data_IF_503505779837
#
_entry.id   IF_503505779837
#
_cell.length_a   1.000
_cell.length_b   1.000
_cell.length_c   1.000
_cell.angle_alpha   90.00
_cell.angle_beta   90.00
_cell.angle_gamma   90.00
#
_symmetry.space_group_name_H-M   'P 1'
#
loop_
_entity.id
_entity.type
_entity.pdbx_description
1 polymer ?
#
# COMPACT_ATOMS: atom_id res chain seq x y z
N UNK A 1 10.18 -9.16 4.50
CA UNK A 1 8.99 -9.01 3.53
C UNK A 1 8.45 -7.15 4.19
N UNK A 2 8.50 -6.25 3.28
CA UNK A 2 7.83 -4.83 3.80
C UNK A 2 6.44 -5.65 4.11
N UNK A 3 5.87 -4.41 4.95
CA UNK A 3 4.81 -4.80 5.39
C UNK A 3 4.34 -3.81 6.37
N UNK A 4 2.69 -3.25 6.62
CA UNK A 4 2.32 -2.37 7.33
C UNK A 4 0.90 -3.03 8.07
N UNK A 5 0.74 -3.19 8.82
CA UNK A 5 -0.44 -3.70 10.03
C UNK A 5 -1.57 -2.40 10.29
N UNK A 6 -2.49 -2.25 10.25
CA UNK A 6 -3.74 -1.48 10.69
C UNK A 6 -4.53 -2.81 11.79
N UNK A 7 -5.15 -1.95 12.85
CA UNK A 7 -5.88 -2.60 14.30
C UNK A 7 -7.12 -2.38 13.80
N UNK A 8 -7.84 -2.34 12.63
CA UNK A 8 -8.87 -2.22 11.87
C UNK A 8 -9.34 -2.80 11.41
N UNK A 9 -10.62 -3.83 10.56
CA UNK A 9 -10.76 -3.89 9.35
C UNK A 9 -11.35 -2.66 8.50
N UNK A 10 -10.66 -2.69 7.08
CA UNK A 10 -11.25 -1.94 6.25
C UNK A 10 -12.14 -2.48 5.54
N UNK A 11 -13.16 -2.02 4.63
CA UNK A 11 -13.94 -2.50 3.81
C UNK A 11 -13.15 -2.44 2.72
N UNK A 12 -13.42 -3.10 2.07
CA UNK A 12 -12.33 -2.77 0.16
C UNK A 12 -13.15 -2.35 -0.69
N UNK A 13 -14.44 -2.54 -0.57
CA UNK A 13 -15.47 -1.63 -1.46
C UNK A 13 -15.60 -0.53 -1.67
N UNK A 14 -15.84 -0.29 -0.18
CA UNK A 14 -15.69 1.25 0.53
C UNK A 14 -14.42 2.07 -0.23
N UNK A 15 -13.28 1.50 0.43
CA UNK A 15 -11.95 1.87 0.27
C UNK A 15 -11.59 2.04 -1.51
N UNK A 16 -11.89 1.27 -2.43
CA UNK A 16 -11.82 1.14 -3.47
C UNK A 16 -12.78 2.45 -4.45
N UNK A 17 -13.80 3.06 -3.99
CA UNK A 17 -14.34 3.77 -4.20
C UNK A 17 -13.95 5.31 -3.73
N UNK A 18 -13.04 5.41 -2.81
CA UNK A 18 -12.14 6.60 -2.47
C UNK A 18 -11.01 6.61 -2.74
N UNK A 19 -10.33 5.65 -3.14
CA UNK A 19 -9.31 5.57 -3.44
C UNK A 19 -8.33 6.38 -4.80
N UNK A 20 -7.76 6.97 -4.42
CA UNK A 20 -6.73 8.14 -5.85
C UNK A 20 -6.20 7.29 -6.09
N UNK A 21 -5.68 7.46 -7.98
CA UNK A 21 -4.21 7.33 -8.42
C UNK A 21 -3.21 7.92 -7.69
N UNK A 22 -2.24 7.00 -7.34
CA UNK A 22 -1.04 7.83 -6.38
C UNK A 22 0.19 8.01 -7.52
N UNK A 23 0.73 8.98 -7.70
CA UNK A 23 1.58 9.41 -8.81
C UNK A 23 2.88 10.28 -8.23
N UNK A 24 3.75 9.71 -7.86
CA UNK A 24 4.58 10.85 -7.96
C UNK A 24 6.04 10.50 -8.56
N UNK A 25 6.37 11.84 -8.95
CA UNK A 25 7.52 12.29 -9.99
C UNK A 25 8.98 13.20 -9.37
N UNK A 26 9.67 12.46 -8.86
CA UNK A 26 10.76 13.05 -8.21
C UNK A 26 11.91 12.40 -8.36
N UNK A 27 12.92 12.08 -7.25
CA UNK A 27 14.43 11.23 -7.94
C UNK A 27 13.52 9.55 -8.17
N UNK A 28 12.56 9.48 -7.57
CA UNK A 28 11.94 7.92 -8.21
C UNK A 28 10.56 8.34 -8.66
N UNK A 29 9.87 7.84 -9.29
CA UNK A 29 8.67 7.48 -10.23
C UNK A 29 8.22 6.26 -9.41
N UNK A 30 6.50 6.86 -9.08
CA UNK A 30 5.73 5.64 -8.11
C UNK A 30 4.91 5.71 -8.73
N UNK A 31 4.20 5.10 -9.05
CA UNK A 31 2.35 4.94 -9.72
C UNK A 31 2.01 3.70 -9.60
N UNK A 32 0.66 4.33 -8.57
CA UNK A 32 -0.43 3.17 -8.07
C UNK A 32 -1.81 3.89 -8.98
N UNK A 33 -2.10 2.90 -9.97
CA UNK A 33 -3.04 3.71 -10.65
C UNK A 33 -4.40 2.79 -10.34
N UNK A 34 -4.81 1.64 -9.81
CA UNK A 34 -6.46 0.74 -10.23
C UNK A 34 -6.06 -0.14 -8.60
N UNK A 35 -7.19 -0.32 -8.08
CA UNK A 35 -7.48 -1.05 -7.39
C UNK A 35 -8.38 -2.60 -7.70
N UNK A 36 -7.97 -3.52 -7.43
CA UNK A 36 -8.65 -5.00 -7.96
C UNK A 36 -9.38 -5.17 -6.61
N UNK A 37 -10.44 -5.27 -6.04
CA UNK A 37 -11.58 -6.15 -5.11
C UNK A 37 -11.96 -7.23 -5.07
N UNK A 38 -11.33 -8.52 -4.67
CA UNK A 38 -11.93 -9.84 -4.76
C UNK A 38 -13.39 -9.74 -4.45
N UNK A 39 -13.90 -10.61 -5.02
CA UNK A 39 -15.30 -10.54 -4.59
C UNK A 39 -16.04 -11.09 -3.43
N UNK A 40 -15.38 -11.04 -2.36
CA UNK A 40 -15.48 -11.99 -1.20
C UNK A 40 -15.03 -10.38 -0.27
N UNK A 41 -14.38 -9.28 -0.91
CA UNK A 41 -13.90 -8.27 -0.21
C UNK A 41 -13.09 -8.48 0.94
N UNK A 42 -12.23 -9.42 0.75
CA UNK A 42 -11.07 -9.65 1.77
C UNK A 42 -9.69 -9.17 1.12
N UNK A 43 -9.34 -9.36 0.06
CA UNK A 43 -8.13 -9.15 -0.73
C UNK A 43 -8.60 -8.17 -1.62
N UNK A 44 -7.75 -7.21 -1.61
CA UNK A 44 -6.98 -6.26 -3.18
C UNK A 44 -5.79 -6.03 -3.52
N UNK A 45 -6.01 -5.93 -4.92
CA UNK A 45 -4.85 -5.67 -5.47
C UNK A 45 -4.25 -4.58 -6.21
N UNK A 46 -3.32 -4.11 -6.00
CA UNK A 46 -2.69 -2.54 -6.65
C UNK A 46 -1.52 -2.77 -7.39
N UNK A 47 -1.91 -2.73 -8.97
CA UNK A 47 -0.69 -2.58 -9.63
C UNK A 47 0.10 -1.39 -9.80
N UNK A 48 0.96 -1.82 -9.40
CA UNK A 48 2.73 -0.23 -8.56
C UNK A 48 3.87 -0.80 -10.13
N UNK A 49 3.92 0.25 -10.57
CA UNK A 49 5.24 0.71 -10.92
C UNK A 49 5.95 1.67 -10.25
N UNK A 50 7.12 1.37 -9.87
CA UNK A 50 8.37 2.12 -9.14
C UNK A 50 9.72 2.11 -10.19
N UNK A 51 9.83 3.13 -10.50
CA UNK A 51 11.49 3.16 -11.44
C UNK A 51 12.50 4.27 -10.66
N UNK A 52 13.44 3.89 -9.82
CA UNK A 52 14.47 4.05 -9.58
C UNK A 52 15.71 3.53 -10.46
N UNK A 53 16.78 3.43 -9.46
CA UNK A 53 18.14 2.33 -10.22
C UNK A 53 17.46 1.21 -11.29
N UNK A 54 16.22 0.57 -10.71
CA UNK A 54 15.48 -0.63 -11.37
C UNK A 54 14.25 0.00 -12.09
N UNK A 55 13.82 -1.07 -12.97
CA UNK A 55 12.31 -0.88 -13.47
C UNK A 55 11.53 -1.98 -12.97
N UNK A 56 10.69 -1.50 -12.00
CA UNK A 56 10.36 -2.91 -11.39
C UNK A 56 8.74 -2.81 -11.36
N UNK A 57 7.59 -3.78 -11.41
CA UNK A 57 6.59 -3.90 -11.95
C UNK A 57 6.09 -4.93 -11.28
N UNK A 58 5.28 -4.42 -9.93
CA UNK A 58 4.67 -5.86 -9.20
C UNK A 58 3.45 -5.14 -8.56
N UNK A 59 2.71 -6.15 -7.72
CA UNK A 59 1.44 -6.14 -7.00
C UNK A 59 1.55 -5.65 -5.67
N UNK A 60 1.07 -4.75 -5.09
CA UNK A 60 0.71 -4.55 -3.76
C UNK A 60 -0.67 -5.59 -3.51
N UNK A 61 -0.46 -6.27 -2.36
CA UNK A 61 -1.72 -6.54 -1.63
C UNK A 61 -2.34 -5.42 -0.41
N UNK A 62 -3.53 -5.66 0.04
CA UNK A 62 -4.12 -5.51 0.81
C UNK A 62 -4.61 -6.20 1.20
N UNK A 63 -4.64 -6.86 2.08
CA UNK A 63 -5.75 -8.21 2.81
C UNK A 63 -6.62 -7.67 4.39
N UNK A 64 -7.62 -8.01 4.66
CA UNK A 64 -8.30 -7.48 5.46
C UNK A 64 -9.18 -8.88 6.07
N UNK A 65 -8.87 -9.38 7.23
CA UNK A 65 -8.85 -10.79 7.84
C UNK A 65 -9.43 -10.25 9.53
N UNK A 66 -10.43 -10.65 9.91
CA UNK A 66 -10.96 -10.33 10.99
C UNK A 66 -11.33 -8.69 11.66
N UNK A 67 -10.45 -8.27 12.57
CA UNK A 67 -10.11 -6.77 12.96
C UNK A 67 -8.87 -6.11 12.52
N UNK A 68 -8.01 -7.00 11.71
CA UNK A 68 -7.02 -6.15 11.30
C UNK A 68 -6.98 -6.36 9.26
N UNK A 69 -6.27 -5.06 8.65
CA UNK A 69 -5.75 -5.05 7.66
C UNK A 69 -3.89 -4.84 7.26
N UNK A 70 -3.76 -5.73 6.38
CA UNK A 70 -2.72 -5.79 6.01
C UNK A 70 -1.96 -4.86 4.71
N UNK A 71 -0.96 -4.29 4.42
CA UNK A 71 -0.53 -4.17 3.27
C UNK A 71 0.69 -4.76 3.24
N UNK A 72 1.04 -5.27 2.16
CA UNK A 72 2.11 -5.93 1.67
C UNK A 72 2.38 -6.42 0.66
N UNK A 73 3.70 -6.72 0.07
CA UNK A 73 3.86 -7.08 -1.36
C UNK A 73 2.90 -8.39 -1.61
N UNK A 74 2.30 -8.36 -3.13
CA UNK A 74 1.99 -9.81 -3.45
C UNK A 74 3.43 -10.72 -3.27
N UNK A 75 3.34 -12.17 -2.85
CA UNK A 75 4.35 -13.36 -3.17
C UNK A 75 5.01 -13.41 -4.71
N UNK A 76 3.75 -13.40 -5.44
CA UNK A 76 4.03 -13.83 -6.56
C UNK A 76 4.82 -13.10 -7.99
N UNK A 77 5.04 -11.44 -7.11
CA UNK A 77 5.86 -10.44 -7.81
C UNK A 77 7.05 -10.48 -7.77
N UNK A 78 7.49 -10.97 -6.48
CA UNK A 78 8.71 -10.42 -5.15
C UNK A 78 9.71 -9.50 -5.93
N UNK A 79 9.34 -8.48 -5.94
CA UNK A 79 10.13 -7.39 -6.55
C UNK A 79 11.42 -7.10 -5.54
N UNK A 80 12.61 -6.36 -6.08
CA UNK A 80 13.68 -5.77 -4.84
C UNK A 80 13.02 -4.69 -4.29
N UNK A 81 13.59 -5.04 -3.05
CA UNK A 81 12.84 -4.12 -2.00
C UNK A 81 13.53 -2.86 -1.85
N UNK A 82 13.78 -2.26 -3.01
CA UNK A 82 14.62 -0.77 -3.07
C UNK A 82 13.72 0.31 -1.96
N UNK A 83 14.27 1.73 -1.49
CA UNK A 83 13.44 2.79 -0.95
C UNK A 83 12.02 3.37 -1.73
N UNK A 84 12.09 2.88 -3.05
CA UNK A 84 11.21 3.01 -4.32
C UNK A 84 9.98 2.36 -3.80
N UNK A 85 10.13 1.04 -3.53
CA UNK A 85 9.46 -0.14 -3.22
C UNK A 85 8.27 0.57 -1.92
N UNK A 86 9.70 1.02 -0.56
CA UNK A 86 8.64 0.80 1.00
C UNK A 86 7.77 2.29 0.65
N UNK A 87 8.74 3.15 0.25
CA UNK A 87 7.92 4.53 -0.70
C UNK A 87 6.35 4.33 -0.80
N UNK A 88 5.98 3.53 -2.05
CA UNK A 88 4.84 3.36 -2.21
C UNK A 88 3.90 2.73 -1.66
N UNK A 89 4.57 1.95 -0.76
CA UNK A 89 3.99 1.13 0.56
C UNK A 89 3.39 2.44 1.51
N UNK A 90 4.59 2.84 1.59
CA UNK A 90 4.22 4.06 2.41
C UNK A 90 2.93 4.81 2.19
N UNK A 91 2.85 5.63 0.57
CA UNK A 91 1.95 6.43 0.05
C UNK A 91 0.85 6.01 0.21
N UNK A 92 0.77 4.44 0.02
CA UNK A 92 -0.89 3.83 0.29
C UNK A 92 -1.34 3.24 1.40
N UNK A 93 -0.75 3.47 2.41
CA UNK A 93 -0.94 3.63 4.29
C UNK A 93 -0.93 4.91 4.17
N UNK A 94 -0.44 5.90 4.02
CA UNK A 94 -0.66 7.05 4.06
C UNK A 94 -2.61 7.42 3.56
N UNK A 95 -2.88 7.36 1.65
CA UNK A 95 -4.19 6.87 1.77
C UNK A 95 -4.71 6.64 2.48
N UNK A 96 -4.74 5.21 3.21
CA UNK A 96 -5.80 4.65 3.75
C UNK A 96 -6.04 5.82 5.47
N UNK A 97 -4.86 5.89 5.89
CA UNK A 97 -4.96 7.16 7.07
C UNK A 97 -5.93 8.27 6.81
N UNK A 98 -5.24 9.18 5.66
CA UNK A 98 -6.32 10.20 5.49
C UNK A 98 -7.82 10.01 4.98
N UNK A 99 -8.01 9.10 4.91
CA UNK A 99 -9.31 8.09 4.04
C UNK A 99 -10.36 7.69 5.57
N UNK A 100 -9.48 7.05 6.72
CA UNK A 100 -9.69 6.79 8.26
C UNK A 100 -8.88 6.94 8.58
N UNK A 101 -8.89 8.64 9.58
CA UNK A 101 -8.68 8.74 10.53
C UNK A 101 -8.24 8.42 12.13
N UNK A 102 -9.21 7.69 12.23
CA UNK A 102 -9.34 7.09 13.60
C UNK A 102 -7.98 5.38 13.43
N UNK A 103 -8.21 5.48 12.53
CA UNK A 103 -7.08 4.20 11.96
C UNK A 103 -5.85 4.12 12.88
N UNK A 104 -5.43 3.10 13.07
CA UNK A 104 -4.02 3.15 13.70
C UNK A 104 -2.49 1.83 13.02
N UNK A 105 -1.56 1.99 12.68
CA UNK A 105 -0.24 0.98 12.01
C UNK A 105 -0.39 0.89 13.97
N UNK A 106 -0.30 -0.91 13.87
CA UNK A 106 0.04 -1.28 15.10
C UNK A 106 1.40 -2.60 14.61
N UNK A 107 1.91 -2.61 13.21
CA UNK A 107 3.19 -3.39 13.08
C UNK A 107 3.95 -3.12 11.84
N UNK A 108 4.47 -2.50 11.40
CA UNK A 108 5.57 -2.32 10.39
C UNK A 108 6.80 -2.23 10.90
N UNK A 109 7.38 -2.67 9.38
CA UNK A 109 8.84 -2.36 9.19
C UNK A 109 9.05 -1.43 8.08
N UNK A 110 7.92 -0.44 8.26
CA UNK A 110 8.34 0.57 7.07
C UNK A 110 7.97 2.26 7.68
N UNK A 111 8.60 1.82 9.35
CA UNK A 111 8.29 2.99 10.30
C UNK A 111 8.78 4.85 9.64
N UNK A 112 10.02 4.06 9.24
CA UNK A 112 11.04 5.81 8.95
C UNK A 112 10.59 5.68 7.72
N UNK A 113 9.56 5.36 6.42
CA UNK A 113 9.12 5.65 5.29
C UNK A 113 7.63 6.69 5.57
N UNK A 114 7.20 5.89 6.59
CA UNK A 114 6.36 6.60 7.31
C UNK A 114 5.92 7.57 7.90
N UNK A 115 7.01 7.92 8.45
CA UNK A 115 7.67 9.24 8.88
C UNK A 115 7.53 10.38 7.81
N UNK A 116 7.93 9.93 6.68
CA UNK A 116 7.94 10.58 5.94
C UNK A 116 7.29 11.46 5.08
N UNK A 117 5.73 10.50 4.97
CA UNK A 117 4.66 10.41 4.12
C UNK A 117 3.49 11.07 5.39
N UNK A 118 3.36 10.53 5.89
CA UNK A 118 2.27 10.94 7.55
C UNK A 118 2.25 11.94 8.32
N UNK A 119 3.36 12.79 8.01
CA UNK A 119 3.82 14.16 8.47
C UNK A 119 2.79 15.45 8.02
#
# INVERSE_FOLDING_TARGET
>A
MPHIVFENKIDLDVFSKKFLPIFKRDSTLIKIQTIFVDKDNFTALLPTVVIDEHHQEFLIEISTRKDKTTIRLYPNTDPEKTDGIKMAMALLAKQILDNYPDFKITKTNLSNYLGVVVA
#
